data_IF_577862751198
#
_entry.id   IF_577862751198
#
_cell.length_a   1.000
_cell.length_b   1.000
_cell.length_c   1.000
_cell.angle_alpha   90.00
_cell.angle_beta   90.00
_cell.angle_gamma   90.00
#
_symmetry.space_group_name_H-M   'P 1'
#
loop_
_entity.id
_entity.type
_entity.pdbx_description
1 polymer ?
#
# COMPACT_ATOMS: atom_id res chain seq x y z
N UNK A 1 -5.90 -4.64 17.28
CA UNK A 1 -7.10 -3.86 18.42
C UNK A 1 -7.76 -5.38 18.78
N UNK A 2 -7.49 -5.07 20.38
CA UNK A 2 -8.17 -6.40 20.83
C UNK A 2 -9.82 -6.33 21.45
N UNK A 3 -10.70 -7.20 21.53
CA UNK A 3 -12.21 -7.64 21.42
C UNK A 3 -12.61 -5.86 22.12
N UNK A 4 -12.03 -6.14 23.53
CA UNK A 4 -11.97 -5.27 24.80
C UNK A 4 -12.14 -4.19 24.18
N UNK A 5 -10.80 -3.35 23.32
CA UNK A 5 -10.74 -2.20 22.98
C UNK A 5 -11.55 -1.39 21.99
N UNK A 6 -12.25 -2.85 20.91
CA UNK A 6 -13.27 -2.43 19.53
C UNK A 6 -14.86 -2.13 20.32
N UNK A 7 -14.98 -2.53 21.26
CA UNK A 7 -16.15 -2.73 22.30
C UNK A 7 -16.18 -1.28 22.83
N UNK A 8 -15.25 -0.08 23.54
CA UNK A 8 -14.85 0.73 23.80
C UNK A 8 -15.38 1.72 22.60
N UNK A 9 -14.29 1.45 21.61
CA UNK A 9 -15.00 2.30 20.11
C UNK A 9 -15.96 2.16 19.55
N UNK A 10 -16.94 1.09 20.40
CA UNK A 10 -18.42 1.26 19.52
C UNK A 10 -19.47 1.58 20.67
N UNK A 11 -19.05 1.96 21.81
CA UNK A 11 -20.05 2.40 22.74
C UNK A 11 -19.60 3.93 23.26
N UNK A 12 -18.18 4.24 22.77
CA UNK A 12 -17.87 5.70 22.66
C UNK A 12 -17.04 6.03 21.53
N UNK A 13 -17.33 6.44 20.71
CA UNK A 13 -16.89 6.31 19.28
C UNK A 13 -15.08 7.42 19.32
N UNK A 14 -14.15 7.60 19.09
CA UNK A 14 -13.38 8.43 19.36
C UNK A 14 -13.12 9.62 18.22
N UNK A 15 -12.95 10.48 18.77
CA UNK A 15 -12.87 12.31 17.47
C UNK A 15 -12.31 11.63 16.07
N UNK A 16 -11.33 10.48 16.47
CA UNK A 16 -10.29 10.50 15.21
C UNK A 16 -10.25 8.94 15.22
N UNK A 17 -10.71 7.76 14.44
CA UNK A 17 -10.81 6.57 13.88
C UNK A 17 -9.62 6.37 12.92
N UNK A 18 -8.08 5.78 13.48
CA UNK A 18 -7.28 5.05 12.23
C UNK A 18 -8.15 3.50 11.93
N UNK A 19 -8.38 3.47 10.72
CA UNK A 19 -8.72 2.21 10.09
C UNK A 19 -8.23 2.09 9.09
N UNK A 20 -8.46 0.66 8.09
CA UNK A 20 -8.22 0.44 6.96
C UNK A 20 -8.94 0.14 5.92
N UNK A 21 -8.99 0.09 4.59
CA UNK A 21 -10.29 0.00 4.30
C UNK A 21 -10.82 -1.68 3.93
N UNK A 22 -10.63 -2.51 4.22
CA UNK A 22 -10.46 -3.90 4.30
C UNK A 22 -11.08 -3.67 5.62
N UNK A 23 -11.29 -3.47 7.04
CA UNK A 23 -11.68 -3.13 8.20
C UNK A 23 -12.75 -2.83 8.19
N UNK A 24 -12.75 -1.72 7.42
CA UNK A 24 -14.02 -1.20 7.46
C UNK A 24 -15.28 -1.50 6.51
N UNK A 25 -14.89 -2.38 5.38
CA UNK A 25 -15.47 -3.50 4.33
C UNK A 25 -16.35 -4.29 5.61
N UNK A 26 -15.41 -5.28 5.75
CA UNK A 26 -15.66 -6.06 6.67
C UNK A 26 -17.29 -6.22 8.00
N UNK A 27 -16.68 -4.51 8.43
CA UNK A 27 -17.58 -4.10 9.76
C UNK A 27 -18.68 -3.17 9.41
N UNK A 28 -18.89 -2.80 7.71
CA UNK A 28 -20.17 -2.14 7.63
C UNK A 28 -21.57 -2.52 8.04
N UNK A 29 -21.68 -4.12 7.66
CA UNK A 29 -23.00 -4.33 7.98
C UNK A 29 -22.98 -4.55 9.54
N UNK A 30 -22.53 -4.25 10.81
CA UNK A 30 -22.35 -4.35 11.52
C UNK A 30 -23.28 -3.62 12.06
N UNK A 31 -25.00 -2.98 12.66
CA UNK A 31 -25.32 -1.58 13.05
C UNK A 31 -24.48 -1.10 14.44
N UNK A 32 -23.95 -1.81 15.32
CA UNK A 32 -23.41 -0.55 15.95
C UNK A 32 -22.24 -0.22 15.68
N UNK A 33 -21.29 -0.74 14.37
CA UNK A 33 -20.16 0.38 13.41
C UNK A 33 -21.09 1.29 13.00
N UNK A 34 -22.33 1.06 11.90
CA UNK A 34 -23.14 2.17 11.74
C UNK A 34 -23.24 3.10 12.24
N UNK A 35 -23.53 3.12 13.23
CA UNK A 35 -23.92 3.84 14.49
C UNK A 35 -22.56 4.88 15.28
N UNK A 36 -21.71 4.05 15.38
CA UNK A 36 -20.58 4.54 15.45
C UNK A 36 -19.70 5.89 14.01
N UNK A 37 -20.15 5.27 13.55
CA UNK A 37 -19.76 5.67 12.08
C UNK A 37 -20.54 7.34 11.33
N UNK A 38 -22.42 6.88 12.29
CA UNK A 38 -22.94 8.39 11.62
C UNK A 38 -22.83 9.09 11.29
N UNK A 39 -21.97 9.94 12.58
CA UNK A 39 -21.18 11.36 12.82
C UNK A 39 -19.92 11.90 11.95
N UNK A 40 -19.52 10.85 11.00
CA UNK A 40 -18.41 11.10 10.72
C UNK A 40 -18.53 12.46 9.42
N UNK A 41 -17.70 13.05 9.29
CA UNK A 41 -17.28 14.30 8.50
C UNK A 41 -16.41 14.12 7.09
N UNK A 42 -15.46 13.35 8.03
CA UNK A 42 -14.21 13.85 7.64
C UNK A 42 -13.67 12.16 7.09
N UNK A 43 -13.05 11.52 5.58
CA UNK A 43 -12.44 10.90 5.54
C UNK A 43 -11.27 10.97 4.96
N UNK A 44 -10.21 10.88 5.47
CA UNK A 44 -8.71 11.02 5.26
C UNK A 44 -8.39 9.62 4.59
N UNK A 45 -7.56 9.79 3.43
CA UNK A 45 -7.19 8.68 2.71
C UNK A 45 -5.35 8.92 2.88
N UNK A 46 -4.65 7.74 3.66
CA UNK A 46 -3.23 8.20 3.47
C UNK A 46 -2.52 7.50 2.15
N UNK A 47 -1.55 7.99 1.39
CA UNK A 47 -0.89 7.05 0.59
C UNK A 47 -1.75 7.11 -0.42
N UNK A 48 -2.59 7.42 -1.41
CA UNK A 48 -3.81 7.00 -2.47
C UNK A 48 -3.40 6.49 -3.77
N UNK A 49 -2.16 6.84 -3.90
CA UNK A 49 -1.21 5.96 -4.95
C UNK A 49 -1.55 4.22 -5.21
N UNK A 50 -1.66 3.98 -3.54
CA UNK A 50 -1.50 2.66 -3.40
C UNK A 50 -3.18 1.87 -3.78
N UNK A 51 -4.19 2.70 -3.94
CA UNK A 51 -5.40 2.08 -3.97
C UNK A 51 -5.88 2.30 -5.73
N UNK A 52 -4.57 1.97 -6.49
CA UNK A 52 -5.13 1.44 -7.64
C UNK A 52 -5.36 -0.04 -8.58
N UNK A 53 -5.69 -0.19 -9.42
CA UNK A 53 -5.94 -1.45 -9.83
C UNK A 53 -7.40 -2.16 -9.35
N UNK A 54 -7.10 -3.62 -9.04
CA UNK A 54 -8.45 -4.04 -7.58
C UNK A 54 -8.65 -3.61 -6.75
N UNK A 55 -7.62 -3.14 -5.87
CA UNK A 55 -8.18 -2.58 -4.65
C UNK A 55 -9.17 -1.23 -5.06
N UNK A 56 -8.46 -0.23 -6.22
CA UNK A 56 -9.03 0.60 -6.47
C UNK A 56 -10.56 0.35 -6.99
N UNK A 57 -11.04 -0.66 -7.61
CA UNK A 57 -12.31 -0.72 -7.56
C UNK A 57 -12.90 -0.77 -6.82
N UNK A 58 -12.66 -1.92 -5.62
CA UNK A 58 -12.82 -2.31 -4.60
C UNK A 58 -13.58 -0.97 -3.59
N UNK A 59 -12.23 0.08 -3.31
CA UNK A 59 -12.14 1.17 -2.82
C UNK A 59 -13.35 2.19 -3.16
N UNK A 60 -13.97 2.07 -4.69
CA UNK A 60 -15.05 2.63 -5.29
C UNK A 60 -16.15 1.99 -4.86
N UNK A 61 -16.07 1.30 -4.79
CA UNK A 61 -17.43 0.55 -4.38
C UNK A 61 -17.69 0.31 -3.35
N UNK A 62 -16.68 0.70 -2.06
CA UNK A 62 -16.75 0.74 -0.66
C UNK A 62 -16.93 2.36 -0.06
N UNK A 63 -16.83 3.19 -1.23
CA UNK A 63 -17.07 4.63 -0.65
C UNK A 63 -18.78 4.80 -0.98
N UNK A 64 -18.96 4.19 -2.38
CA UNK A 64 -21.07 4.26 -2.64
C UNK A 64 -21.44 3.62 -1.32
N UNK A 65 -21.04 2.70 -1.11
CA UNK A 65 -22.08 1.71 0.09
C UNK A 65 -21.57 2.77 1.71
N UNK A 66 -20.57 3.30 1.94
CA UNK A 66 -20.58 4.01 2.88
C UNK A 66 -21.12 5.31 2.96
N UNK A 67 -21.74 5.84 1.80
CA UNK A 67 -22.37 6.89 1.50
C UNK A 67 -23.83 6.10 1.75
N UNK A 68 -24.08 5.42 1.55
CA UNK A 68 -25.82 5.09 1.66
C UNK A 68 -25.51 4.58 3.25
N UNK A 69 -24.89 4.31 4.07
CA UNK A 69 -25.03 4.32 5.85
C UNK A 69 -24.85 5.73 6.36
N UNK A 70 -23.78 6.61 5.62
CA UNK A 70 -23.54 7.45 7.02
C UNK A 70 -23.80 8.68 6.33
N UNK A 71 -24.22 8.97 5.15
CA UNK A 71 -24.34 10.20 4.13
C UNK A 71 -23.32 10.55 3.58
N UNK A 72 -23.15 12.06 3.76
CA UNK A 72 -22.28 12.37 2.85
C UNK A 72 -20.81 12.91 3.88
N UNK A 73 -19.66 13.15 3.03
CA UNK A 73 -18.69 13.21 4.25
C UNK A 73 -17.63 14.02 2.96
N UNK A 74 -16.95 14.94 3.74
CA UNK A 74 -15.81 14.91 2.52
C UNK A 74 -14.51 14.32 3.07
N UNK A 75 -13.80 13.90 1.56
CA UNK A 75 -13.05 13.47 1.06
C UNK A 75 -11.63 14.34 0.92
N UNK A 76 -10.54 14.11 1.64
CA UNK A 76 -9.33 14.41 1.63
C UNK A 76 -8.24 12.81 1.62
N UNK A 77 -7.47 13.49 0.86
CA UNK A 77 -6.23 12.38 0.00
C UNK A 77 -4.70 12.90 0.21
N UNK A 78 -3.89 12.33 0.55
CA UNK A 78 -2.56 12.66 0.71
C UNK A 78 -1.77 11.49 -0.21
N UNK A 79 -0.73 12.06 -1.04
CA UNK A 79 -0.29 10.76 -1.82
C UNK A 79 1.04 11.47 -2.20
N UNK A 80 2.55 11.15 -2.34
CA UNK A 80 3.87 11.24 -2.70
C UNK A 80 3.68 12.23 -4.24
N UNK A 81 3.02 10.99 -5.12
CA UNK A 81 3.60 11.72 -6.61
C UNK A 81 2.68 10.36 -7.24
N UNK A 82 1.41 11.14 -8.02
CA UNK A 82 0.05 10.64 -8.79
C UNK A 82 0.36 11.31 -10.14
N UNK A 83 0.74 10.85 -10.86
CA UNK A 83 0.99 11.30 -12.51
C UNK A 83 -0.87 11.81 -12.65
N UNK A 84 -2.00 11.40 -12.43
CA UNK A 84 -3.30 12.25 -12.51
C UNK A 84 -3.98 12.31 -11.44
N UNK A 85 -3.82 13.19 -10.31
CA UNK A 85 -4.32 12.86 -8.91
C UNK A 85 -5.97 13.67 -9.23
N UNK A 86 -6.03 14.55 -10.09
CA UNK A 86 -7.73 15.50 -9.98
C UNK A 86 -7.81 13.86 -10.64
N UNK A 87 -7.79 13.34 -12.07
CA UNK A 87 -8.76 12.35 -12.18
C UNK A 87 -8.87 11.19 -11.69
N UNK A 88 -8.09 10.76 -11.28
CA UNK A 88 -8.53 9.31 -10.62
C UNK A 88 -8.79 9.54 -9.05
N UNK A 89 -8.94 10.39 -8.25
CA UNK A 89 -9.83 11.17 -7.51
C UNK A 89 -11.17 11.88 -7.51
N UNK A 90 -11.27 12.25 -8.90
CA UNK A 90 -12.58 12.22 -9.17
C UNK A 90 -13.19 11.17 -9.92
N UNK A 91 -12.71 10.06 -10.53
CA UNK A 91 -12.91 9.32 -10.69
C UNK A 91 -13.46 8.02 -9.13
N UNK A 92 -13.00 7.88 -8.56
CA UNK A 92 -13.13 7.11 -6.67
C UNK A 92 -13.86 7.43 -6.50
N UNK A 93 -14.06 9.00 -6.17
CA UNK A 93 -15.04 9.20 -5.47
C UNK A 93 -16.14 10.12 -5.74
N UNK A 94 -16.71 10.22 -7.40
CA UNK A 94 -17.67 10.80 -8.05
C UNK A 94 -18.13 11.97 -7.79
N UNK A 95 -16.99 13.25 -7.23
CA UNK A 95 -16.74 14.43 -6.83
C UNK A 95 -15.69 15.09 -7.91
N UNK A 96 -15.80 16.37 -7.69
CA UNK A 96 -14.55 17.52 -8.42
C UNK A 96 -13.72 17.95 -7.20
N UNK A 97 -12.70 18.04 -7.57
CA UNK A 97 -11.64 17.60 -6.58
C UNK A 97 -10.34 18.90 -6.98
N UNK A 98 -10.47 19.13 -5.70
CA UNK A 98 -8.86 20.40 -5.86
C UNK A 98 -7.94 19.78 -5.29
N UNK A 99 -6.87 19.97 -6.21
CA UNK A 99 -5.35 19.11 -6.15
C UNK A 99 -4.45 20.30 -5.10
N UNK A 100 -4.14 19.96 -4.38
CA UNK A 100 -3.07 20.84 -3.59
C UNK A 100 -1.92 20.57 -3.82
N UNK A 101 -0.85 21.03 -4.46
CA UNK A 101 0.57 20.47 -4.61
C UNK A 101 1.18 21.40 -3.44
N UNK A 102 2.20 20.95 -2.43
CA UNK A 102 3.04 21.35 -1.92
C UNK A 102 4.05 22.31 -2.64
N UNK A 103 4.17 23.41 -2.68
CA UNK A 103 5.06 24.27 -3.82
C UNK A 103 5.88 24.39 -3.08
N UNK A 104 6.86 24.27 -3.31
CA UNK A 104 8.51 25.00 -2.10
C UNK A 104 8.42 24.80 -0.87
N UNK A 105 9.81 23.98 -0.60
CA UNK A 105 10.36 24.20 0.88
C UNK A 105 9.72 24.42 2.38
N UNK A 106 8.52 24.06 1.86
CA UNK A 106 8.10 23.54 4.01
C UNK A 106 8.96 23.12 4.72
N UNK A 107 9.85 21.85 4.31
CA UNK A 107 10.85 21.26 5.36
C UNK A 107 12.40 21.20 4.33
N UNK A 108 12.94 21.43 5.27
CA UNK A 108 14.42 21.13 5.23
C UNK A 108 14.57 19.44 4.25
N UNK A 109 14.82 19.35 3.58
CA UNK A 109 15.11 17.86 2.93
C UNK A 109 16.58 18.17 3.01
N UNK A 110 17.06 16.95 3.13
CA UNK A 110 18.95 16.73 3.27
C UNK A 110 18.97 16.56 1.71
N UNK A 111 20.12 17.17 1.04
CA UNK A 111 20.63 16.47 -0.05
C UNK A 111 20.97 14.98 -0.09
N UNK A 112 20.28 14.63 -1.45
CA UNK A 112 19.89 13.59 -1.86
C UNK A 112 20.81 13.24 -3.10
N UNK A 113 22.50 12.80 -3.14
CA UNK A 113 22.61 12.17 -4.38
C UNK A 113 22.31 10.98 -4.26
N UNK A 114 22.37 10.87 -6.16
CA UNK A 114 21.47 9.75 -6.47
C UNK A 114 22.19 9.28 -7.88
N UNK A 115 22.68 7.74 -8.06
CA UNK A 115 23.77 7.43 -9.18
C UNK A 115 22.87 6.73 -9.22
N UNK A 116 22.48 6.50 -10.86
CA UNK A 116 22.58 5.43 -11.62
C UNK A 116 23.78 5.00 -12.14
N UNK A 117 23.76 3.47 -11.38
CA UNK A 117 25.08 2.38 -11.50
C UNK A 117 24.14 1.38 -12.70
N UNK A 118 25.21 1.04 -13.64
CA UNK A 118 24.54 0.00 -14.74
C UNK A 118 26.19 -1.07 -14.33
N UNK A 119 25.67 -2.48 -13.86
CA UNK A 119 26.54 -2.92 -14.24
C UNK A 119 27.49 -3.05 -15.86
N UNK A 120 28.67 -2.88 -15.76
CA UNK A 120 29.46 -2.91 -17.14
C UNK A 120 29.09 -3.82 -18.15
N UNK A 121 28.88 -3.61 -19.49
CA UNK A 121 28.85 -4.69 -20.22
C UNK A 121 30.37 -5.34 -20.43
N UNK A 122 30.91 -4.93 -19.53
CA UNK A 122 32.40 -5.24 -19.89
C UNK A 122 32.91 -6.17 -18.83
N UNK A 123 32.98 -7.50 -19.30
CA UNK A 123 32.54 -8.83 -18.42
C UNK A 123 33.92 -9.20 -17.22
N UNK A 124 34.79 -8.34 -17.05
CA UNK A 124 35.58 -7.83 -16.28
C UNK A 124 35.96 -7.17 -14.98
N UNK A 125 34.44 -6.25 -15.24
CA UNK A 125 33.80 -5.72 -13.59
C UNK A 125 32.97 -5.71 -13.52
N UNK A 126 32.60 -6.86 -12.63
CA UNK A 126 31.18 -7.66 -12.24
C UNK A 126 30.87 -6.61 -10.88
N UNK A 127 30.75 -5.12 -11.36
CA UNK A 127 29.61 -4.33 -9.82
C UNK A 127 28.89 -5.42 -9.27
N UNK A 128 29.98 -5.51 -8.09
CA UNK A 128 29.42 -6.05 -6.93
C UNK A 128 29.06 -5.45 -5.56
N UNK A 129 27.70 -6.09 -5.50
CA UNK A 129 26.69 -4.74 -4.43
C UNK A 129 27.20 -5.31 -3.15
N UNK A 130 28.11 -6.69 -2.89
CA UNK A 130 28.39 -6.94 -1.56
C UNK A 130 29.45 -6.50 -0.87
N UNK A 131 30.14 -6.13 -1.80
CA UNK A 131 31.39 -5.41 -2.04
C UNK A 131 31.73 -3.98 -1.83
N UNK A 132 30.66 -3.23 -1.99
CA UNK A 132 29.89 -1.65 -1.82
C UNK A 132 29.37 -1.98 -0.91
N UNK A 133 28.01 -2.67 -0.28
CA UNK A 133 27.89 -2.22 0.87
C UNK A 133 28.75 -2.68 1.83
N UNK A 134 30.00 -3.76 1.70
CA UNK A 134 30.98 -3.97 2.92
C UNK A 134 31.87 -2.37 2.82
N UNK A 135 32.15 -2.04 1.48
CA UNK A 135 33.26 -0.62 1.93
C UNK A 135 32.34 0.34 2.55
N UNK A 136 31.20 1.22 2.42
CA UNK A 136 29.93 1.96 2.85
C UNK A 136 29.65 1.39 4.29
N UNK A 137 29.80 0.48 4.37
CA UNK A 137 29.60 -0.24 6.40
C UNK A 137 30.39 -0.12 6.83
N UNK A 138 32.06 -0.26 6.64
CA UNK A 138 33.43 -0.48 7.13
C UNK A 138 33.09 0.64 8.31
N UNK A 139 34.22 0.29 9.04
CA UNK A 139 34.52 1.00 10.62
C UNK A 139 34.66 2.15 10.38
N UNK A 140 35.47 2.21 8.90
CA UNK A 140 36.04 3.68 8.28
C UNK A 140 35.29 4.86 7.82
N UNK A 141 34.00 4.14 7.26
CA UNK A 141 32.61 5.11 6.34
C UNK A 141 31.24 5.17 7.30
N UNK A 142 31.08 4.35 8.23
CA UNK A 142 30.51 3.93 9.22
C UNK A 142 28.80 4.42 8.87
N UNK A 143 28.55 4.21 7.73
CA UNK A 143 27.41 4.25 7.21
C UNK A 143 26.20 3.22 7.21
N UNK A 144 24.91 3.59 7.60
CA UNK A 144 23.79 2.61 7.58
C UNK A 144 23.13 2.69 6.36
N UNK A 145 22.90 1.41 5.62
CA UNK A 145 22.42 1.58 4.64
C UNK A 145 21.09 0.45 4.52
N UNK A 146 20.14 0.67 3.59
CA UNK A 146 18.42 0.08 2.89
C UNK A 146 19.13 -0.58 1.85
N UNK A 147 18.87 -2.05 1.70
CA UNK A 147 19.10 -2.56 0.59
C UNK A 147 18.53 -3.24 0.18
N UNK A 148 17.12 -2.41 -0.76
CA UNK A 148 16.09 -2.77 -1.42
C UNK A 148 16.25 -4.10 -2.68
N UNK A 149 15.41 -4.81 -2.17
CA UNK A 149 14.92 -5.94 -3.72
C UNK A 149 13.61 -6.13 -4.07
N UNK A 150 13.09 -6.39 -4.96
CA UNK A 150 12.11 -6.76 -5.69
C UNK A 150 11.25 -7.99 -5.46
N UNK A 151 11.98 -8.87 -5.35
CA UNK A 151 11.74 -10.09 -4.54
C UNK A 151 12.26 -10.48 -3.38
N UNK A 152 11.33 -11.62 -2.91
CA UNK A 152 11.81 -12.07 -1.15
C UNK A 152 12.59 -12.91 -1.27
N UNK A 153 12.98 -13.93 -3.03
CA UNK A 153 14.34 -14.90 -3.46
C UNK A 153 15.62 -13.87 -3.68
N UNK A 154 15.34 -12.87 -4.25
CA UNK A 154 16.49 -12.21 -4.34
C UNK A 154 17.12 -11.54 -3.03
N UNK A 155 15.79 -10.57 -2.06
CA UNK A 155 16.23 -10.46 -0.50
C UNK A 155 17.19 -11.46 0.18
N UNK A 156 16.62 -12.76 0.24
CA UNK A 156 16.90 -13.68 0.41
C UNK A 156 18.90 -14.18 -0.01
N UNK A 157 19.08 -14.41 -1.30
CA UNK A 157 20.24 -14.71 -1.89
C UNK A 157 21.01 -13.21 -1.26
N UNK A 158 20.78 -12.17 -1.59
CA UNK A 158 21.29 -10.86 -1.41
C UNK A 158 21.81 -11.09 0.38
N UNK A 159 21.21 -11.31 1.18
CA UNK A 159 21.08 -11.06 2.21
C UNK A 159 22.48 -12.27 2.68
N UNK A 160 21.92 -13.38 2.56
CA UNK A 160 23.17 -14.74 2.48
C UNK A 160 24.59 -14.52 2.02
N UNK A 161 24.53 -13.55 0.89
CA UNK A 161 26.08 -13.17 0.42
C UNK A 161 26.52 -11.91 1.43
N UNK A 162 25.61 -11.12 1.97
CA UNK A 162 26.07 -9.84 2.85
C UNK A 162 26.62 -10.50 4.28
N UNK A 163 25.66 -11.85 4.69
CA UNK A 163 26.00 -11.82 5.97
C UNK A 163 27.43 -12.69 6.20
N UNK A 164 27.86 -13.39 5.01
CA UNK A 164 29.43 -13.81 4.68
C UNK A 164 30.38 -13.04 4.58
N UNK A 165 30.10 -11.61 4.36
CA UNK A 165 30.96 -10.42 4.32
C UNK A 165 31.17 -9.41 5.52
N UNK A 166 29.80 -9.06 6.41
CA UNK A 166 29.25 -8.26 7.72
C UNK A 166 28.93 -9.14 8.75
N UNK A 167 28.92 -10.47 8.88
CA UNK A 167 28.26 -10.99 9.87
C UNK A 167 27.25 -10.58 10.44
N UNK A 168 27.14 -10.26 11.61
CA UNK A 168 26.14 -9.76 12.58
C UNK A 168 25.57 -8.32 12.27
N UNK A 169 26.42 -7.61 11.31
CA UNK A 169 26.14 -6.34 10.77
C UNK A 169 24.52 -6.46 10.04
N UNK A 170 24.51 -6.87 9.82
CA UNK A 170 23.25 -7.24 8.81
C UNK A 170 22.24 -7.74 8.89
N UNK A 171 21.08 -7.61 8.37
CA UNK A 171 19.65 -8.40 8.65
C UNK A 171 18.92 -8.22 7.42
N UNK A 172 17.79 -9.43 7.31
CA UNK A 172 16.81 -8.63 6.43
C UNK A 172 15.53 -8.74 7.01
N UNK A 173 14.76 -8.20 6.12
CA UNK A 173 13.42 -7.64 6.48
C UNK A 173 12.22 -7.55 5.00
N UNK A 174 11.32 -8.73 5.15
CA UNK A 174 10.58 -8.83 4.33
C UNK A 174 9.10 -8.91 4.75
N UNK A 175 8.14 -8.88 4.04
CA UNK A 175 6.38 -9.02 4.35
C UNK A 175 6.32 -10.67 4.88
N UNK A 176 6.58 -11.78 4.30
CA UNK A 176 7.41 -13.06 4.75
C UNK A 176 7.35 -13.17 5.88
N UNK A 177 8.17 -13.14 6.94
CA UNK A 177 8.22 -12.53 7.71
C UNK A 177 7.56 -12.49 9.36
N UNK A 178 7.92 -13.06 10.55
CA UNK A 178 7.27 -12.78 11.53
C UNK A 178 7.13 -11.54 12.15
N UNK A 179 5.97 -11.03 12.52
CA UNK A 179 6.23 -9.28 13.32
C UNK A 179 6.79 -9.18 13.94
N UNK A 180 7.29 -10.11 14.84
CA UNK A 180 8.40 -10.09 16.44
C UNK A 180 9.48 -9.68 15.33
N UNK A 181 9.99 -10.78 14.11
CA UNK A 181 11.53 -10.58 13.74
C UNK A 181 11.52 -9.32 13.17
N UNK A 182 10.54 -8.73 12.38
CA UNK A 182 11.00 -7.30 12.07
C UNK A 182 10.70 -5.96 12.99
N UNK A 183 10.00 -6.00 14.11
CA UNK A 183 10.27 -5.44 14.90
C UNK A 183 11.58 -5.29 15.35
N UNK A 184 12.07 -6.85 15.67
CA UNK A 184 13.32 -6.38 16.38
C UNK A 184 14.43 -6.44 15.21
N UNK A 185 13.94 -6.30 13.86
CA UNK A 185 15.39 -5.79 12.92
C UNK A 185 15.05 -4.15 12.93
N UNK A 186 14.16 -3.67 12.99
CA UNK A 186 13.68 -2.35 13.45
C UNK A 186 13.84 -1.60 14.01
N UNK A 187 13.93 -2.39 15.59
CA UNK A 187 14.70 -2.02 16.65
C UNK A 187 16.21 -1.72 16.71
N UNK A 188 17.03 -3.12 16.17
CA UNK A 188 18.32 -3.23 15.69
C UNK A 188 18.46 -1.71 15.02
N UNK A 189 18.38 -1.73 14.01
CA UNK A 189 18.42 -1.14 13.26
C UNK A 189 18.48 0.95 13.32
N UNK A 190 17.02 1.33 14.43
CA UNK A 190 17.04 2.13 15.01
C UNK A 190 18.24 2.73 16.35
N UNK A 191 18.53 1.44 16.76
CA UNK A 191 19.61 1.90 17.74
C UNK A 191 21.13 1.39 17.65
N UNK A 192 21.10 0.85 16.38
CA UNK A 192 22.47 1.19 15.36
C UNK A 192 23.12 0.22 15.46
N UNK A 193 23.08 -1.26 16.07
CA UNK A 193 22.77 -1.97 16.38
C UNK A 193 23.60 -3.31 15.02
N UNK A 194 22.67 -2.77 14.37
CA UNK A 194 22.66 -3.58 12.51
C UNK A 194 23.11 -2.01 11.58
N UNK A 195 23.62 -2.45 10.63
CA UNK A 195 24.87 -1.15 9.40
C UNK A 195 23.59 -1.42 7.95
N UNK A 196 23.61 -2.57 7.94
CA UNK A 196 22.58 -2.77 6.84
C UNK A 196 21.72 -3.75 7.16
N UNK A 197 20.22 -3.43 6.24
CA UNK A 197 18.98 -4.44 5.99
C UNK A 197 18.78 -4.73 4.62
N UNK A 198 18.68 -5.49 4.26
CA UNK A 198 18.12 -5.94 2.79
C UNK A 198 16.69 -6.36 3.14
N UNK A 199 15.76 -5.33 1.86
CA UNK A 199 14.13 -5.59 2.11
C UNK A 199 13.82 -5.22 0.95
N UNK A 200 12.79 -5.29 1.38
CA UNK A 200 11.70 -5.47 -0.06
C UNK A 200 10.56 -4.28 0.22
N UNK A 201 9.65 -3.76 -0.82
CA UNK A 201 8.85 -2.81 -0.48
C UNK A 201 7.82 -3.05 1.55
N UNK A 202 8.68 -3.51 2.15
CA UNK A 202 8.40 -3.80 3.49
C UNK A 202 8.28 -2.57 4.48
N UNK A 203 9.85 -1.97 4.29
CA UNK A 203 10.43 -0.59 4.86
C UNK A 203 10.29 0.32 4.22
N UNK A 204 9.27 0.53 2.62
CA UNK A 204 8.89 1.73 1.71
C UNK A 204 8.43 3.01 2.92
N UNK A 205 7.49 2.02 4.00
CA UNK A 205 6.41 2.71 4.18
C UNK A 205 6.42 2.76 6.09
N UNK A 206 6.22 4.19 6.45
CA UNK A 206 5.77 4.28 7.83
C UNK A 206 6.43 3.83 9.32
N UNK A 207 7.84 3.19 8.86
CA UNK A 207 8.66 3.11 10.02
C UNK A 207 10.00 4.42 10.50
N UNK A 208 10.00 4.46 11.68
CA UNK A 208 11.20 4.77 12.45
C UNK A 208 12.26 4.06 12.30
N UNK A 209 13.37 3.95 11.35
CA UNK A 209 14.18 3.27 11.25
C UNK A 209 15.61 3.96 12.03
N UNK A 210 15.95 5.12 12.55
CA UNK A 210 16.68 5.95 12.84
C UNK A 210 17.30 6.39 11.61
N UNK A 211 18.61 7.00 11.60
CA UNK A 211 19.12 7.82 10.65
C UNK A 211 19.77 7.28 9.75
N UNK A 212 19.67 6.71 8.40
CA UNK A 212 20.08 6.05 7.15
C UNK A 212 21.06 7.06 6.40
N UNK A 213 22.45 6.13 6.13
CA UNK A 213 23.15 7.28 5.81
C UNK A 213 22.62 6.97 3.50
N UNK A 214 22.54 6.23 3.39
CA UNK A 214 21.72 5.71 2.33
C UNK A 214 20.78 4.17 1.96
N UNK A 215 20.52 4.22 0.28
CA UNK A 215 19.89 3.48 -0.10
C UNK A 215 20.45 3.03 -1.78
N UNK A 216 20.43 1.46 -1.32
CA UNK A 216 20.54 0.40 -3.00
C UNK A 216 19.92 0.21 -3.32
N UNK A 217 18.97 0.76 -4.49
CA UNK A 217 17.77 0.03 -5.40
C UNK A 217 17.89 -0.26 -6.44
N UNK A 218 17.20 -1.53 -7.14
CA UNK A 218 17.09 -1.66 -8.02
C UNK A 218 16.32 -0.41 -9.21
N UNK A 219 16.20 -0.30 -10.09
CA UNK A 219 15.58 0.85 -10.89
C UNK A 219 13.54 0.75 -10.64
N UNK A 220 13.28 1.38 -10.18
CA UNK A 220 11.84 1.50 -9.77
C UNK A 220 10.85 2.34 -10.34
N UNK A 221 9.55 2.57 -10.32
CA UNK A 221 8.82 4.13 -10.69
C UNK A 221 9.34 5.04 -9.38
N UNK A 222 8.99 6.50 -9.85
CA UNK A 222 9.82 7.15 -9.03
C UNK A 222 8.95 7.65 -7.97
N UNK A 223 7.58 7.59 -7.53
CA UNK A 223 7.03 7.40 -6.72
C UNK A 223 7.24 6.56 -5.68
N UNK A 224 8.25 4.88 -6.09
CA UNK A 224 8.34 3.75 -5.07
C UNK A 224 10.05 4.44 -4.77
N UNK A 225 11.06 5.18 -5.26
CA UNK A 225 12.29 6.07 -5.26
C UNK A 225 11.92 6.56 -4.13
N UNK A 226 10.95 7.84 -4.45
CA UNK A 226 10.68 8.47 -3.39
C UNK A 226 10.65 8.48 -1.98
N UNK A 227 9.85 7.07 -1.90
CA UNK A 227 9.19 6.66 -0.46
C UNK A 227 10.48 6.19 0.03
N UNK A 228 11.44 4.73 -0.85
CA UNK A 228 12.84 4.59 0.02
C UNK A 228 13.52 6.09 0.35
N UNK A 229 14.13 6.51 -0.58
CA UNK A 229 14.93 7.15 -0.27
C UNK A 229 14.29 8.66 1.02
N UNK A 230 13.16 8.81 1.37
CA UNK A 230 12.59 9.28 2.05
C UNK A 230 13.03 8.75 3.83
N UNK A 231 13.75 7.76 3.52
CA UNK A 231 14.04 6.46 4.61
C UNK A 231 16.00 7.30 5.11
N UNK A 232 16.22 8.19 4.28
CA UNK A 232 17.84 8.58 4.01
C UNK A 232 17.99 9.69 4.62
N UNK A 233 18.76 10.86 5.18
CA UNK A 233 19.13 11.86 5.32
C UNK A 233 18.30 12.47 6.20
N UNK A 234 18.40 11.78 7.24
CA UNK A 234 17.60 12.24 8.24
C UNK A 234 18.70 13.19 9.39
N UNK A 235 17.96 14.27 9.98
CA UNK A 235 19.08 15.63 10.78
C UNK A 235 19.87 16.00 9.80
N UNK A 236 19.51 16.53 8.91
CA UNK A 236 19.93 17.45 7.67
C UNK A 236 21.66 16.79 7.15
N UNK A 237 21.87 15.22 7.72
CA UNK A 237 22.90 14.83 6.71
C UNK A 237 22.54 14.10 5.30
N UNK A 238 23.63 14.37 4.76
CA UNK A 238 23.41 14.08 3.09
C UNK A 238 23.16 12.96 3.22
N UNK A 239 23.09 12.30 2.19
CA UNK A 239 22.29 10.71 1.80
C UNK A 239 22.40 10.11 0.34
N UNK A 240 22.84 8.96 0.09
CA UNK A 240 23.22 8.47 -1.43
C UNK A 240 22.21 7.77 -1.52
N UNK A 241 21.55 7.67 -2.56
CA UNK A 241 20.66 6.78 -3.42
C UNK A 241 21.67 6.01 -4.93
N UNK A 242 21.38 4.68 -4.54
CA UNK A 242 22.22 3.94 -5.55
C UNK A 242 20.88 3.26 -6.45
N UNK A 243 20.80 3.56 -7.94
CA UNK A 243 19.73 2.94 -8.64
C UNK A 243 20.73 1.94 -9.25
N UNK A 244 20.08 0.57 -8.72
CA UNK A 244 21.19 -0.62 -9.65
C UNK A 244 20.19 -0.43 -11.09
N UNK A 245 20.97 -0.33 -12.21
CA UNK A 245 20.36 -0.87 -13.76
C UNK A 245 20.57 -2.08 -13.93
N UNK A 246 19.37 -2.55 -14.65
CA UNK A 246 19.31 -4.11 -15.37
C UNK A 246 20.13 -3.91 -16.54
N UNK A 247 20.19 -5.23 -17.27
CA UNK A 247 20.51 -5.16 -18.66
C UNK A 247 19.09 -5.43 -19.52
N UNK A 248 18.32 -4.38 -19.31
CA UNK A 248 16.80 -4.51 -20.10
C UNK A 248 17.01 -2.67 -20.69
N UNK A 249 16.08 -2.77 -21.41
CA UNK A 249 15.47 -1.92 -22.61
C UNK A 249 15.91 -0.23 -21.30
N UNK A 250 14.43 -0.38 -20.85
CA UNK A 250 14.16 0.77 -19.41
C UNK A 250 15.10 0.85 -19.12
N UNK A 251 16.30 0.25 -18.32
CA UNK A 251 17.35 0.53 -17.62
C UNK A 251 18.45 1.29 -19.00
N UNK A 252 18.78 1.01 -20.13
CA UNK A 252 19.57 1.43 -21.47
C UNK A 252 18.61 2.81 -21.55
N UNK A 253 17.39 2.87 -21.26
CA UNK A 253 16.70 4.11 -22.06
C UNK A 253 17.41 5.43 -20.55
N UNK A 254 17.23 4.98 -19.60
CA UNK A 254 17.27 5.87 -18.40
C UNK A 254 18.61 6.17 -17.82
N UNK A 255 19.76 5.41 -18.56
CA UNK A 255 20.99 5.77 -18.65
C UNK A 255 21.15 6.99 -19.31
N UNK A 256 20.78 6.62 -20.85
CA UNK A 256 21.00 7.71 -22.09
C UNK A 256 20.76 9.05 -21.28
N UNK A 257 19.26 8.86 -20.49
CA UNK A 257 18.17 10.05 -20.77
C UNK A 257 18.00 10.17 -18.77
N UNK A 258 18.61 10.01 -17.99
CA UNK A 258 18.59 10.20 -16.27
C UNK A 258 17.62 11.57 -16.05
N UNK A 259 17.30 12.70 -16.84
CA UNK A 259 16.75 13.53 -16.44
C UNK A 259 15.12 12.80 -16.88
N UNK A 260 14.91 12.52 -18.03
CA UNK A 260 13.58 11.96 -18.10
C UNK A 260 12.89 11.09 -16.97
N UNK A 261 13.48 10.10 -16.20
CA UNK A 261 13.24 9.17 -15.34
C UNK A 261 12.56 9.60 -14.20
N UNK A 262 13.16 11.13 -13.60
CA UNK A 262 12.58 11.98 -12.66
C UNK A 262 11.19 12.73 -13.28
N UNK A 263 10.63 12.69 -14.12
CA UNK A 263 9.89 13.44 -14.74
C UNK A 263 8.70 11.89 -15.36
N UNK A 264 9.30 10.95 -15.35
CA UNK A 264 7.99 9.51 -15.50
C UNK A 264 7.23 9.49 -14.29
N UNK A 265 5.88 10.34 -13.91
CA UNK A 265 5.74 9.92 -13.16
C UNK A 265 4.32 9.19 -13.53
N UNK A 266 3.90 7.85 -13.33
CA UNK A 266 3.06 6.81 -14.07
C UNK A 266 1.95 7.20 -13.47
N UNK A 267 0.70 7.56 -14.03
CA UNK A 267 -0.62 7.62 -13.95
C UNK A 267 -1.22 6.32 -13.37
N UNK A 268 -1.83 6.46 -12.02
CA UNK A 268 -2.92 5.24 -11.51
C UNK A 268 -4.35 5.20 -12.13
N UNK A 269 -4.59 4.08 -12.24
CA UNK A 269 -5.64 3.56 -13.11
C UNK A 269 -6.62 2.64 -12.13
N UNK A 270 -7.74 2.12 -12.05
CA UNK A 270 -8.62 1.70 -11.50
C UNK A 270 -10.04 1.38 -12.49
N UNK A 271 -10.81 -0.18 -12.45
CA UNK A 271 -12.01 -0.47 -13.06
C UNK A 271 -12.96 0.51 -12.42
N UNK A 272 -13.92 1.12 -13.09
CA UNK A 272 -15.44 1.21 -12.39
C UNK A 272 -16.38 0.33 -12.85
N UNK A 273 -15.94 -0.72 -13.76
CA UNK A 273 -17.15 -1.43 -14.03
C UNK A 273 -16.80 -2.89 -14.18
N UNK A 274 -16.27 -3.25 -13.49
CA UNK A 274 -15.62 -4.59 -12.81
C UNK A 274 -16.98 -5.31 -12.43
N UNK A 275 -17.78 -6.01 -13.05
CA UNK A 275 -18.93 -6.92 -13.14
C UNK A 275 -19.06 -8.03 -11.86
N UNK A 276 -17.57 -8.34 -11.55
CA UNK A 276 -17.97 -9.63 -10.15
C UNK A 276 -17.38 -8.54 -9.57
N UNK A 277 -16.50 -7.59 -9.48
CA UNK A 277 -16.71 -6.91 -7.76
C UNK A 277 -17.48 -6.33 -7.63
N UNK A 278 -18.70 -5.57 -8.74
CA UNK A 278 -19.56 -4.70 -7.73
C UNK A 278 -20.90 -5.79 -8.02
N UNK A 279 -20.94 -7.32 -8.47
CA UNK A 279 -21.72 -8.18 -8.28
C UNK A 279 -21.52 -8.29 -6.32
N UNK A 280 -20.31 -8.73 -5.81
CA UNK A 280 -20.39 -8.52 -4.58
C UNK A 280 -20.46 -7.48 -3.75
N UNK A 281 -19.97 -6.60 -4.04
CA UNK A 281 -20.05 -5.45 -3.20
C UNK A 281 -21.70 -4.69 -3.24
N UNK A 282 -22.71 -5.18 -4.57
CA UNK A 282 -24.20 -5.16 -4.13
C UNK A 282 -24.74 -5.74 -3.67
N UNK A 283 -24.08 -7.33 -3.61
CA UNK A 283 -25.23 -8.46 -2.39
C UNK A 283 -24.75 -7.98 -0.89
N UNK A 284 -23.52 -7.34 -0.62
CA UNK A 284 -23.18 -6.49 0.79
C UNK A 284 -24.01 -5.54 1.00
N UNK A 285 -23.90 -4.83 -0.27
CA UNK A 285 -24.58 -3.34 0.27
C UNK A 285 -26.48 -3.56 0.26
N UNK A 286 -27.15 -4.65 -0.26
CA UNK A 286 -28.53 -4.70 -0.08
C UNK A 286 -28.58 -5.32 1.93
N UNK A 287 -27.45 -6.41 2.12
CA UNK A 287 -27.64 -6.60 3.34
C UNK A 287 -27.36 -5.74 4.21
N UNK A 288 -26.41 -4.66 4.29
CA UNK A 288 -25.97 -3.56 4.83
C UNK A 288 -27.11 -2.60 5.30
N UNK A 289 -28.40 -2.33 3.77
CA UNK A 289 -29.43 -1.15 4.16
C UNK A 289 -30.31 -1.88 2.99
N UNK A 290 -31.46 -2.20 3.23
CA UNK A 290 -32.79 -2.15 1.89
C UNK A 290 -32.20 -1.24 0.66
N UNK A 291 -32.27 -1.37 -0.70
CA UNK A 291 -32.00 -0.10 -1.90
C UNK A 291 -33.35 0.09 -1.77
N UNK A 292 -33.19 1.60 -1.90
CA UNK A 292 -34.03 2.58 -2.38
C UNK A 292 -34.25 2.37 -3.86
N UNK A 293 -35.79 3.13 -4.20
CA UNK A 293 -36.18 3.05 -5.66
C UNK A 293 -35.10 3.60 -6.39
N UNK A 294 -34.49 3.01 -7.38
CA UNK A 294 -33.98 3.92 -8.48
C UNK A 294 -32.06 3.66 -8.16
N UNK A 295 -31.69 3.08 -6.39
CA UNK A 295 -30.83 3.53 -6.02
C UNK A 295 -29.61 2.12 -7.64
N UNK A 296 -28.63 2.19 -7.98
CA UNK A 296 -27.85 1.62 -8.68
C UNK A 296 -28.37 1.07 -9.52
N UNK A 297 -28.99 1.85 -9.96
CA UNK A 297 -29.77 1.75 -11.37
C UNK A 297 -28.84 1.68 -12.53
N UNK A 298 -27.74 2.20 -12.83
CA UNK A 298 -27.07 1.70 -13.68
C UNK A 298 -26.01 1.04 -13.79
N UNK A 299 -26.27 -0.28 -12.39
CA UNK A 299 -26.19 -1.49 -12.48
C UNK A 299 -27.73 -2.93 -12.19
N UNK A 300 -28.37 -2.09 -13.26
CA UNK A 300 -29.64 -3.07 -12.89
C UNK A 300 -29.64 -4.26 -13.76
N UNK A 301 -28.53 -4.68 -14.49
CA UNK A 301 -28.38 -5.84 -15.26
C UNK A 301 -28.16 -7.09 -14.08
N UNK A 302 -26.78 -6.84 -13.12
CA UNK A 302 -26.04 -7.13 -12.20
C UNK A 302 -27.02 -6.92 -10.62
N UNK A 303 -28.08 -6.78 -10.92
CA UNK A 303 -28.91 -6.54 -9.74
C UNK A 303 -29.94 -7.49 -9.94
N UNK A 304 -30.62 -7.59 -11.10
CA UNK A 304 -30.94 -9.10 -11.97
C UNK A 304 -30.78 -10.47 -11.53
N UNK A 305 -29.03 -10.34 -11.82
CA UNK A 305 -28.80 -11.58 -11.14
C UNK A 305 -28.45 -11.80 -9.75
N UNK A 306 -28.17 -11.24 -9.17
CA UNK A 306 -28.21 -10.95 -7.62
C UNK A 306 -29.77 -11.11 -7.37
N UNK A 307 -30.20 -11.14 -7.45
CA UNK A 307 -32.12 -11.74 -7.46
C UNK A 307 -32.27 -13.10 -7.51
N UNK A 308 -31.62 -13.18 -8.57
CA UNK A 308 -31.68 -15.24 -9.41
C UNK A 308 -30.79 -16.01 -8.42
N UNK A 309 -29.65 -15.46 -8.20
CA UNK A 309 -28.74 -16.22 -7.19
C UNK A 309 -29.51 -16.13 -5.98
N UNK A 310 -30.33 -14.97 -5.37
CA UNK A 310 -30.68 -15.30 -3.64
C UNK A 310 -32.08 -16.37 -4.36
N UNK A 311 -32.86 -16.43 -5.10
CA UNK A 311 -33.72 -17.30 -5.59
C UNK A 311 -33.27 -18.57 -5.52
N UNK A 312 -32.16 -18.92 -6.41
CA UNK A 312 -31.43 -20.19 -6.20
C UNK A 312 -31.34 -20.80 -4.93
N UNK A 313 -30.44 -20.02 -4.94
CA UNK A 313 -29.53 -20.53 -2.67
C UNK A 313 -31.13 -20.56 -1.86
N UNK A 314 -31.84 -19.87 -1.89
CA UNK A 314 -33.05 -20.42 -1.06
C UNK A 314 -33.82 -21.67 -1.67
N UNK A 315 -33.91 -22.05 -2.83
CA UNK A 315 -34.72 -23.14 -3.52
C UNK A 315 -33.69 -24.56 -3.22
N UNK A 316 -32.29 -23.97 -3.12
CA UNK A 316 -31.54 -25.31 -2.33
C UNK A 316 -31.59 -25.42 -1.11
N UNK A 317 -32.02 -24.47 -0.10
CA UNK A 317 -31.98 -24.85 1.40
C UNK A 317 -33.39 -25.17 1.83
N UNK A 318 -34.17 -24.95 1.10
CA UNK A 318 -35.89 -25.16 1.03
C UNK A 318 -35.88 -26.75 0.38
N UNK A 319 -34.40 -27.42 -0.12
CA UNK A 319 -34.61 -28.54 -0.94
C UNK A 319 -33.82 -29.95 0.17
N UNK A 320 -32.98 -29.02 1.17
CA UNK A 320 -32.34 -29.63 1.90
C UNK A 320 -32.74 -30.35 3.38
N UNK A 321 -33.79 -30.21 3.52
CA UNK A 321 -33.83 -30.55 5.33
C UNK A 321 -32.66 -29.72 6.11
N UNK A 322 -31.92 -28.85 5.96
CA UNK A 322 -31.02 -28.32 6.73
C UNK A 322 -31.81 -27.43 7.44
N UNK A 323 -32.69 -27.71 8.48
CA UNK A 323 -32.88 -26.29 9.38
C UNK A 323 -31.40 -25.72 10.13
N UNK A 324 -31.02 -25.01 9.47
CA UNK A 324 -29.55 -24.15 10.29
C UNK A 324 -29.82 -23.06 10.89
N UNK A 325 -29.89 -23.41 11.69
CA UNK A 325 -30.12 -22.39 13.01
C UNK A 325 -29.88 -20.72 12.65
N UNK A 326 -30.79 -20.43 12.11
CA UNK A 326 -30.77 -18.60 11.82
C UNK A 326 -29.57 -17.78 11.35
N UNK A 327 -28.26 -17.93 11.06
CA UNK A 327 -27.17 -17.38 10.78
C UNK A 327 -27.36 -16.74 9.39
N UNK A 328 -28.25 -16.20 8.79
CA UNK A 328 -27.98 -15.39 7.58
C UNK A 328 -26.49 -15.62 7.12
N UNK A 329 -25.99 -16.29 6.25
CA UNK A 329 -24.37 -16.67 5.58
C UNK A 329 -24.42 -15.17 5.03
N UNK A 330 -23.78 -14.06 5.78
CA UNK A 330 -22.80 -12.71 5.14
C UNK A 330 -22.28 -12.81 4.30
N UNK A 331 -22.44 -12.23 3.36
CA UNK A 331 -21.49 -12.42 1.71
C UNK A 331 -20.56 -11.55 2.03
N UNK A 332 -19.88 -11.58 2.82
CA UNK A 332 -18.65 -10.96 2.94
C UNK A 332 -17.38 -11.52 2.32
N UNK A 333 -16.59 -10.71 1.73
CA UNK A 333 -15.47 -11.14 0.98
C UNK A 333 -14.06 -10.45 1.18
N UNK A 334 -12.98 -11.20 0.60
CA UNK A 334 -12.09 -10.34 0.92
C UNK A 334 -11.82 -8.97 -0.15
N UNK A 335 -11.26 -7.83 0.14
CA UNK A 335 -10.63 -6.57 -0.95
C UNK A 335 -9.36 -6.97 -1.51
N UNK A 336 -8.59 -8.16 -0.80
CA UNK A 336 -7.09 -8.32 -1.54
C UNK A 336 -7.34 -9.78 -2.00
N UNK A 337 -8.50 -10.47 -2.83
CA UNK A 337 -8.43 -11.91 -3.43
C UNK A 337 -7.71 -11.28 -5.33
N UNK A 338 -6.50 -12.16 -5.10
CA UNK A 338 -5.97 -11.92 -5.96
C UNK A 338 -6.70 -13.21 -7.19
N UNK A 339 -7.74 -13.56 -6.79
CA UNK A 339 -8.60 -14.63 -7.73
C UNK A 339 -9.55 -13.83 -8.41
N UNK A 340 -8.95 -13.81 -9.90
CA UNK A 340 -9.91 -13.01 -10.77
C UNK A 340 -10.70 -14.27 -11.51
#
# INVERSE_FOLDING_TARGET
VGIHQRKKIQESPPDILLTTPDWLHYNLYKRQWQQALRDVEIIIFDEVHTYSGILGTHLFMLLQRLRRIIGKFQIIGASATVGNPKEFFRRLTGEDIVVIYCKDNVAKRPTIDILLVSPTIDKNDNYNVSGLVRDLVSNENDHTLLVFRNSQLSSEYTFRVLSDELGKQVEIHRGGLNKTHRQNVESKLRDGEIKAVVCTSSLELGIDVGDISGVITPLVPINSLYQRIGRAGRRNRPALAILELSNDVVSEYYIRHPKEYFTDVTPITFETNNRRIIFDHLRLAKYERPFEKNEFREYDDILELIVKKERREQEEKDSSEEQTTGTKNIPVFSLRTSEG
#
